data_IF_072076174171
#
_entry.id   IF_072076174171
#
_cell.length_a   1.000
_cell.length_b   1.000
_cell.length_c   1.000
_cell.angle_alpha   90.00
_cell.angle_beta   90.00
_cell.angle_gamma   90.00
#
_symmetry.space_group_name_H-M   'P 1'
#
loop_
_entity.id
_entity.type
_entity.pdbx_description
1 polymer ?
#
# COMPACT_ATOMS: atom_id res chain seq x y z
N UNK A 1 -10.12 -13.40 15.25
CA UNK A 1 -10.90 -13.96 14.65
C UNK A 1 -12.17 -12.44 14.57
N UNK A 2 -12.21 -12.30 12.73
CA UNK A 2 -12.18 -11.14 12.15
C UNK A 2 -13.42 -11.18 11.65
N UNK A 3 -14.69 -10.92 11.83
CA UNK A 3 -15.55 -11.36 11.39
C UNK A 3 -16.19 -10.05 10.57
N UNK A 4 -15.42 -9.56 9.91
CA UNK A 4 -15.59 -7.85 9.61
C UNK A 4 -15.52 -7.97 8.02
N UNK A 5 -14.84 -8.81 7.37
CA UNK A 5 -14.92 -9.40 5.73
C UNK A 5 -16.06 -9.54 5.11
N UNK A 6 -16.87 -9.76 5.57
CA UNK A 6 -17.88 -10.33 4.11
C UNK A 6 -19.22 -9.38 3.75
N UNK A 7 -19.08 -7.97 4.38
CA UNK A 7 -20.25 -7.08 4.15
C UNK A 7 -19.77 -6.62 2.33
N UNK A 8 -18.48 -6.13 2.65
CA UNK A 8 -18.31 -5.96 1.10
C UNK A 8 -18.43 -6.51 0.10
N UNK A 9 -17.88 -8.02 0.06
CA UNK A 9 -17.92 -9.70 -0.94
C UNK A 9 -19.76 -9.43 -1.52
N UNK A 10 -20.73 -9.30 -0.57
CA UNK A 10 -22.27 -9.41 -1.02
C UNK A 10 -22.42 -7.99 -1.54
N UNK A 11 -22.01 -6.77 -1.66
CA UNK A 11 -22.41 -5.48 -2.63
C UNK A 11 -21.96 -5.68 -3.98
N UNK A 12 -20.36 -6.42 -4.44
CA UNK A 12 -19.69 -6.49 -5.29
C UNK A 12 -20.52 -7.47 -6.12
N UNK A 13 -21.17 -8.73 -5.41
CA UNK A 13 -21.41 -9.93 -6.39
C UNK A 13 -23.14 -9.40 -6.51
N UNK A 14 -23.89 -9.02 -5.82
CA UNK A 14 -25.04 -8.46 -6.09
C UNK A 14 -24.98 -6.78 -7.14
N UNK A 15 -24.43 -6.31 -7.50
CA UNK A 15 -23.90 -5.57 -8.72
C UNK A 15 -23.63 -6.05 -10.03
N UNK A 16 -22.84 -6.98 -9.56
CA UNK A 16 -22.93 -7.59 -10.84
C UNK A 16 -23.94 -8.31 -11.51
N UNK A 17 -24.86 -9.22 -10.78
CA UNK A 17 -26.20 -9.51 -11.34
C UNK A 17 -27.47 -8.19 -11.94
N UNK A 18 -27.57 -7.08 -11.34
CA UNK A 18 -27.74 -5.76 -12.07
C UNK A 18 -27.71 -5.71 -13.71
N UNK A 19 -26.02 -5.46 -13.83
CA UNK A 19 -25.65 -5.42 -15.16
C UNK A 19 -25.86 -6.15 -15.84
N UNK A 20 -26.03 -7.22 -15.52
CA UNK A 20 -26.42 -8.80 -16.39
C UNK A 20 -27.99 -8.50 -17.09
N UNK A 21 -28.66 -7.75 -15.95
CA UNK A 21 -29.96 -7.98 -16.16
C UNK A 21 -30.86 -6.95 -17.30
N UNK A 22 -29.78 -5.85 -16.83
CA UNK A 22 -30.98 -4.43 -17.91
C UNK A 22 -30.03 -4.74 -19.39
N UNK A 23 -28.53 -5.32 -19.53
CA UNK A 23 -28.65 -5.95 -21.07
C UNK A 23 -29.25 -6.60 -21.66
N UNK A 24 -30.15 -7.41 -21.12
CA UNK A 24 -30.76 -8.80 -21.99
C UNK A 24 -32.32 -7.88 -22.65
N UNK A 25 -32.91 -6.97 -22.37
CA UNK A 25 -34.26 -6.39 -22.24
C UNK A 25 -34.48 -5.75 -23.73
N UNK A 26 -33.36 -5.10 -24.31
CA UNK A 26 -32.95 -4.62 -25.33
C UNK A 26 -32.04 -4.61 -26.93
N UNK A 27 -31.20 -5.70 -26.50
CA UNK A 27 -30.34 -5.41 -27.75
C UNK A 27 -30.30 -6.97 -28.38
N UNK A 28 -31.26 -7.66 -28.44
CA UNK A 28 -31.72 -9.14 -29.27
C UNK A 28 -31.62 -8.32 -30.95
N UNK A 29 -30.63 -8.86 -31.67
CA UNK A 29 -30.31 -8.39 -32.63
C UNK A 29 -29.07 -8.78 -33.09
N UNK A 30 -28.25 -8.36 -32.53
CA UNK A 30 -26.68 -8.07 -32.96
C UNK A 30 -25.59 -9.12 -32.42
N UNK A 31 -25.16 -10.41 -32.90
CA UNK A 31 -24.66 -11.18 -32.59
C UNK A 31 -23.21 -10.89 -31.76
N UNK A 32 -22.78 -9.88 -32.77
CA UNK A 32 -21.14 -8.82 -32.17
C UNK A 32 -21.49 -7.99 -30.83
N UNK A 33 -22.54 -7.34 -30.36
CA UNK A 33 -22.82 -6.85 -29.33
C UNK A 33 -22.73 -7.69 -28.10
N UNK A 34 -23.17 -8.85 -28.24
CA UNK A 34 -23.52 -9.98 -27.25
C UNK A 34 -22.04 -10.47 -27.10
N UNK A 35 -20.86 -10.82 -27.94
CA UNK A 35 -20.03 -11.06 -27.82
C UNK A 35 -19.03 -10.43 -27.06
N UNK A 36 -18.98 -9.32 -27.63
CA UNK A 36 -18.27 -7.80 -26.63
C UNK A 36 -19.09 -7.99 -25.36
N UNK A 37 -20.04 -7.90 -24.75
CA UNK A 37 -19.93 -7.68 -23.63
C UNK A 37 -19.97 -8.61 -22.94
N UNK A 38 -20.15 -10.05 -23.34
CA UNK A 38 -19.70 -11.12 -22.57
C UNK A 38 -17.35 -11.27 -22.61
N UNK A 39 -17.20 -10.79 -23.55
CA UNK A 39 -15.82 -10.60 -23.20
C UNK A 39 -15.56 -9.43 -22.27
N UNK A 40 -16.18 -8.43 -22.25
CA UNK A 40 -15.77 -7.38 -21.33
C UNK A 40 -15.89 -8.11 -19.74
N UNK A 41 -17.10 -8.41 -19.78
CA UNK A 41 -17.23 -9.03 -18.51
C UNK A 41 -16.66 -10.11 -18.01
N UNK A 42 -16.21 -10.97 -18.93
CA UNK A 42 -15.10 -12.05 -18.60
C UNK A 42 -13.87 -11.37 -18.20
N UNK A 43 -13.17 -10.78 -19.39
CA UNK A 43 -12.18 -9.48 -18.70
C UNK A 43 -12.26 -8.65 -17.33
N UNK A 44 -13.28 -8.22 -16.61
CA UNK A 44 -13.36 -7.71 -15.65
C UNK A 44 -13.40 -8.70 -14.69
N UNK A 45 -14.15 -9.78 -14.56
CA UNK A 45 -14.25 -10.83 -13.80
C UNK A 45 -12.45 -11.25 -13.38
N UNK A 46 -11.71 -11.63 -14.63
CA UNK A 46 -10.25 -11.70 -14.45
C UNK A 46 -9.64 -10.42 -13.45
N UNK A 47 -9.62 -9.51 -14.69
CA UNK A 47 -8.94 -8.79 -13.24
C UNK A 47 -9.11 -8.24 -12.14
N UNK A 48 -10.40 -8.50 -11.49
CA UNK A 48 -10.77 -8.96 -10.51
C UNK A 48 -10.26 -9.55 -9.40
N UNK A 49 -10.75 -10.56 -10.42
CA UNK A 49 -9.35 -11.86 -9.33
C UNK A 49 -8.25 -11.58 -9.20
N UNK A 50 -7.85 -11.41 -10.16
CA UNK A 50 -6.15 -11.10 -9.91
C UNK A 50 -5.74 -9.76 -8.95
N UNK A 51 -6.65 -8.77 -9.07
CA UNK A 51 -6.29 -7.63 -7.67
C UNK A 51 -7.00 -8.12 -6.54
N UNK A 52 -7.86 -9.50 -6.31
CA UNK A 52 -8.08 -10.06 -5.15
C UNK A 52 -7.05 -10.66 -4.63
N UNK A 53 -6.28 -11.65 -5.90
CA UNK A 53 -5.48 -12.77 -5.44
C UNK A 53 -3.81 -11.32 -4.29
N UNK A 54 -4.03 -10.33 -5.23
CA UNK A 54 -2.43 -9.38 -5.04
C UNK A 54 -2.88 -8.86 -3.38
N UNK A 55 -3.89 -8.72 -3.43
CA UNK A 55 -5.07 -8.32 -1.67
C UNK A 55 -4.70 -9.04 -1.00
N UNK A 56 -5.40 -10.07 -0.91
CA UNK A 56 -5.15 -11.48 -0.46
C UNK A 56 -3.57 -11.51 -0.33
N UNK A 57 -3.07 -11.97 -0.44
CA UNK A 57 -1.11 -12.07 -0.46
C UNK A 57 -0.52 -11.00 0.42
N UNK A 58 -1.03 -9.79 -0.02
CA UNK A 58 -0.72 -8.52 0.43
C UNK A 58 -1.46 -8.67 2.23
N UNK A 59 -1.98 -8.66 2.19
CA UNK A 59 -3.01 -8.89 3.48
C UNK A 59 -2.27 -9.68 4.57
N UNK A 60 -1.95 -11.40 4.04
CA UNK A 60 -1.16 -12.60 4.58
C UNK A 60 -0.34 -11.72 5.43
N UNK A 61 1.06 -11.33 3.73
CA UNK A 61 2.42 -10.28 4.29
C UNK A 61 2.31 -9.46 5.60
N UNK A 62 1.63 -8.83 5.91
CA UNK A 62 1.24 -8.02 6.68
C UNK A 62 0.74 -8.53 7.86
N UNK A 63 -0.13 -9.64 7.95
CA UNK A 63 -0.30 -10.52 9.23
C UNK A 63 0.83 -10.97 9.62
N UNK A 64 1.07 -12.09 9.33
CA UNK A 64 2.80 -12.55 9.33
C UNK A 64 3.48 -11.94 10.33
N UNK A 65 4.09 -10.31 9.40
CA UNK A 65 4.95 -8.96 9.79
C UNK A 65 4.27 -8.70 11.51
N UNK A 66 3.32 -8.86 11.38
CA UNK A 66 2.61 -8.23 12.72
C UNK A 66 2.58 -9.64 14.18
N UNK A 67 2.59 -10.67 13.62
CA UNK A 67 2.64 -11.59 14.06
C UNK A 67 4.06 -11.67 14.91
N UNK A 68 4.71 -11.62 13.54
CA UNK A 68 6.26 -11.87 14.42
C UNK A 68 7.11 -10.48 13.59
N UNK A 69 7.39 -9.44 14.57
CA UNK A 69 8.24 -8.56 14.56
C UNK A 69 9.33 -9.01 13.88
N UNK A 70 10.22 -9.61 13.17
CA UNK A 70 11.24 -9.67 12.25
C UNK A 70 10.86 -10.82 11.81
N UNK A 71 10.43 -11.15 10.59
CA UNK A 71 10.81 -12.63 9.89
C UNK A 71 11.50 -12.04 8.57
N UNK A 72 12.04 -12.95 8.20
CA UNK A 72 13.17 -13.78 7.54
C UNK A 72 12.61 -13.51 5.75
N UNK A 73 13.35 -13.23 4.61
CA UNK A 73 12.80 -13.39 3.43
C UNK A 73 11.88 -14.91 3.24
N UNK A 74 13.06 -15.83 3.76
CA UNK A 74 12.67 -16.82 3.08
C UNK A 74 11.69 -17.84 4.49
N UNK A 75 11.82 -17.40 5.66
CA UNK A 75 10.48 -17.05 6.27
C UNK A 75 9.28 -17.23 5.84
N UNK A 76 8.94 -15.80 5.11
CA UNK A 76 8.08 -15.07 4.62
C UNK A 76 7.78 -15.92 3.33
N UNK A 77 8.38 -16.76 2.33
CA UNK A 77 7.97 -17.13 0.88
C UNK A 77 7.97 -18.92 1.50
N UNK A 78 8.69 -19.26 2.50
CA UNK A 78 7.93 -20.58 3.16
C UNK A 78 6.63 -20.71 3.44
N UNK A 79 6.25 -19.77 4.61
CA UNK A 79 5.14 -19.59 5.30
C UNK A 79 3.98 -19.33 4.24
N UNK A 80 4.19 -18.56 3.07
CA UNK A 80 2.85 -18.29 2.32
C UNK A 80 3.02 -19.07 0.81
N UNK A 81 3.84 -19.92 0.71
CA UNK A 81 4.34 -20.80 -0.57
C UNK A 81 4.63 -19.96 -1.75
N UNK A 82 5.43 -18.75 -1.36
CA UNK A 82 5.71 -18.03 -2.51
C UNK A 82 6.73 -17.70 -2.47
N UNK A 83 7.66 -17.48 -4.21
CA UNK A 83 8.68 -17.58 -4.58
C UNK A 83 9.33 -16.04 -3.82
N UNK A 84 10.59 -16.14 -2.95
CA UNK A 84 11.55 -14.59 -2.99
C UNK A 84 10.86 -13.04 -3.22
N UNK A 85 11.30 -13.38 -5.28
CA UNK A 85 10.88 -12.10 -6.05
C UNK A 85 9.30 -12.08 -5.67
N UNK A 86 8.39 -13.20 -5.74
CA UNK A 86 6.99 -12.64 -5.56
C UNK A 86 6.50 -11.66 -3.82
N UNK A 87 7.32 -12.69 -2.85
CA UNK A 87 7.59 -11.71 -1.64
C UNK A 87 8.41 -10.44 -1.29
N UNK A 88 8.74 -10.03 -2.48
CA UNK A 88 9.48 -8.44 -2.76
C UNK A 88 8.60 -8.34 -3.84
N UNK A 89 8.34 -8.33 -4.71
CA UNK A 89 6.87 -8.01 -5.15
C UNK A 89 5.58 -7.63 -4.81
N UNK A 90 5.54 -8.17 -3.70
CA UNK A 90 4.46 -7.95 -2.85
C UNK A 90 4.71 -6.55 -1.46
N UNK A 91 5.68 -6.95 -1.06
CA UNK A 91 6.22 -5.93 -0.31
C UNK A 91 6.48 -4.71 -0.92
N UNK A 92 7.29 -4.57 -2.09
CA UNK A 92 6.92 -3.15 -2.95
C UNK A 92 5.09 -2.68 -3.52
N UNK A 93 4.18 -3.56 -3.42
CA UNK A 93 3.32 -3.86 -3.68
C UNK A 93 2.07 -3.15 -2.70
N UNK A 94 2.33 -2.97 -1.56
CA UNK A 94 2.38 -2.86 0.56
C UNK A 94 2.69 -1.65 0.34
N UNK A 95 4.11 -1.15 0.20
CA UNK A 95 4.37 0.50 0.09
C UNK A 95 4.19 0.99 -1.05
N UNK A 96 4.00 0.98 -2.03
CA UNK A 96 3.26 1.84 -2.99
C UNK A 96 1.73 2.17 -2.95
N UNK A 97 0.72 1.27 -1.95
CA UNK A 97 -0.25 1.20 -1.99
C UNK A 97 -0.96 1.79 -0.88
N UNK A 98 0.19 1.77 0.29
CA UNK A 98 0.20 2.08 1.56
C UNK A 98 -1.04 1.37 2.00
N UNK A 99 -0.93 -0.38 1.47
CA UNK A 99 -1.97 -0.87 1.53
C UNK A 99 -1.58 -1.94 3.50
N UNK A 100 -3.30 -1.17 4.11
CA UNK A 100 -3.51 -2.13 5.43
C UNK A 100 -3.85 -1.03 6.12
N UNK A 101 -4.65 -1.20 7.49
CA UNK A 101 -5.21 -0.35 8.65
C UNK A 101 -4.46 0.89 9.13
N UNK A 102 -3.02 0.70 8.75
CA UNK A 102 -2.01 1.49 9.22
C UNK A 102 -0.78 1.60 8.21
N UNK A 103 -0.21 2.91 7.84
CA UNK A 103 0.71 2.99 6.70
C UNK A 103 1.87 1.77 7.12
N UNK A 104 2.08 1.22 6.99
CA UNK A 104 3.70 0.72 6.66
C UNK A 104 4.49 0.97 6.09
N UNK A 105 5.90 0.67 6.23
CA UNK A 105 6.61 0.62 4.87
C UNK A 105 8.10 -0.38 5.63
N UNK A 106 7.20 -1.36 4.52
CA UNK A 106 8.56 -2.40 4.97
C UNK A 106 9.27 -2.60 4.14
N UNK A 107 10.76 -2.49 4.70
CA UNK A 107 12.17 -2.67 4.32
C UNK A 107 12.22 -3.49 4.38
N UNK A 108 13.39 -4.29 3.44
CA UNK A 108 14.50 -5.10 3.33
C UNK A 108 15.13 -4.46 3.29
N UNK A 109 16.39 -5.18 5.22
CA UNK A 109 17.48 -4.79 5.01
C UNK A 109 18.42 -6.04 4.85
N UNK A 110 19.30 -5.83 3.96
CA UNK A 110 20.44 -7.23 3.34
C UNK A 110 21.34 -7.76 4.14
N UNK A 111 21.73 -7.30 5.13
CA UNK A 111 22.64 -7.28 6.09
C UNK A 111 22.11 -8.34 7.12
N UNK A 112 20.38 -8.47 7.79
CA UNK A 112 19.84 -8.89 8.28
C UNK A 112 19.05 -10.06 7.61
N UNK A 113 18.54 -9.45 6.79
CA UNK A 113 18.06 -10.60 5.39
C UNK A 113 16.39 -10.51 6.41
N UNK A 114 16.12 -9.37 7.18
CA UNK A 114 15.14 -9.09 7.67
C UNK A 114 14.32 -8.28 7.02
N UNK A 115 12.95 -8.39 6.39
CA UNK A 115 11.93 -7.62 6.64
C UNK A 115 11.54 -6.40 8.10
N UNK A 116 11.39 -5.45 7.95
CA UNK A 116 11.18 -4.16 9.26
C UNK A 116 9.93 -3.96 8.97
N UNK A 117 9.22 -3.54 9.35
CA UNK A 117 8.30 -2.26 9.50
C UNK A 117 8.97 -1.00 9.87
N UNK A 118 9.54 -0.24 9.48
CA UNK A 118 10.37 0.70 9.70
C UNK A 118 9.49 1.91 9.58
N UNK A 119 9.15 3.21 10.32
CA UNK A 119 9.02 4.28 9.69
C UNK A 119 9.49 4.36 8.07
N UNK A 120 8.96 5.74 7.60
CA UNK A 120 9.49 5.71 6.12
C UNK A 120 10.75 6.70 6.22
N UNK A 121 11.90 6.49 5.02
CA UNK A 121 12.90 6.88 5.35
C UNK A 121 13.50 8.42 5.82
N UNK A 122 12.56 9.11 5.59
CA UNK A 122 12.06 10.47 6.36
C UNK A 122 11.98 10.83 7.83
N UNK A 123 12.07 9.57 8.31
CA UNK A 123 11.86 9.36 9.85
C UNK A 123 13.34 9.51 10.57
N UNK A 124 14.72 9.38 9.42
CA UNK A 124 15.82 9.88 10.57
C UNK A 124 15.74 11.33 10.40
N UNK A 125 16.23 12.19 11.26
CA UNK A 125 15.92 13.82 12.11
C UNK A 125 17.62 13.52 12.88
N UNK A 126 18.07 14.54 12.13
CA UNK A 126 19.36 15.28 12.71
C UNK A 126 18.78 15.84 13.95
N UNK A 127 19.32 15.20 15.34
CA UNK A 127 18.93 15.91 16.63
C UNK A 127 20.33 16.90 16.68
N UNK A 128 20.09 18.33 16.81
CA UNK A 128 21.54 19.11 17.13
C UNK A 128 20.89 19.87 18.56
N UNK A 129 21.80 19.47 19.77
CA UNK A 129 21.03 19.50 21.35
C UNK A 129 21.98 19.57 21.98
N UNK A 130 21.82 20.49 23.15
CA UNK A 130 22.72 20.22 24.23
C UNK A 130 22.60 19.26 25.21
N UNK A 131 23.33 18.32 25.71
CA UNK A 131 23.17 17.40 26.89
C UNK A 131 22.71 18.06 28.10
N UNK A 132 21.52 17.76 28.72
CA UNK A 132 21.29 18.29 30.04
C UNK A 132 21.82 18.43 31.30
N UNK A 133 22.56 17.21 30.93
CA UNK A 133 23.35 16.34 31.92
C UNK A 133 24.64 16.89 31.76
N UNK A 134 25.86 16.70 30.71
CA UNK A 134 26.80 17.44 30.79
C UNK A 134 27.21 18.79 29.96
N UNK A 135 26.49 19.43 29.54
CA UNK A 135 26.26 20.52 28.91
C UNK A 135 27.38 19.84 27.07
N UNK A 136 27.47 18.92 26.94
CA UNK A 136 27.89 18.72 25.52
C UNK A 136 26.99 19.10 24.22
N UNK A 137 27.41 19.48 23.17
CA UNK A 137 26.95 19.61 22.06
C UNK A 137 26.56 18.23 21.18
N UNK A 138 25.21 17.60 20.92
CA UNK A 138 25.22 16.29 20.22
C UNK A 138 24.72 16.80 19.02
N UNK A 139 25.29 16.09 18.18
CA UNK A 139 24.90 16.33 16.46
C UNK A 139 24.51 14.63 16.03
N UNK A 140 23.93 14.05 15.93
CA UNK A 140 22.72 12.91 15.66
C UNK A 140 22.64 12.44 14.89
N UNK A 141 21.90 11.69 13.64
CA UNK A 141 20.90 11.23 12.87
C UNK A 141 20.47 10.38 14.14
N UNK A 142 18.82 10.37 14.22
CA UNK A 142 18.01 10.07 15.23
C UNK A 142 17.23 9.60 14.56
N UNK A 143 16.80 8.19 14.54
CA UNK A 143 15.24 7.41 13.79
C UNK A 143 14.05 7.66 14.57
N UNK A 144 13.22 8.34 14.57
CA UNK A 144 12.27 8.77 14.81
C UNK A 144 11.12 7.76 14.81
N UNK A 145 11.85 6.17 14.48
CA UNK A 145 10.99 4.79 14.90
C UNK A 145 11.37 3.87 15.97
N UNK A 146 12.57 4.22 16.51
CA UNK A 146 13.67 3.60 17.90
C UNK A 146 12.86 3.93 18.90
N UNK A 147 12.53 2.81 19.71
CA UNK A 147 11.82 3.56 21.23
C UNK A 147 12.55 3.91 21.97
N UNK A 148 13.73 3.69 22.01
CA UNK A 148 14.63 4.53 23.23
C UNK A 148 15.00 5.81 22.86
N UNK A 149 15.03 6.67 23.73
CA UNK A 149 16.15 7.85 23.37
C UNK A 149 17.57 7.59 22.99
N UNK A 150 17.91 8.47 22.32
CA UNK A 150 19.72 8.16 21.70
C UNK A 150 20.27 8.70 23.07
N UNK A 151 21.66 7.98 23.78
CA UNK A 151 22.36 8.28 24.11
C UNK A 151 23.11 9.25 24.27
N UNK A 152 23.84 10.51 25.21
CA UNK A 152 24.85 10.92 24.80
C UNK A 152 26.29 10.24 24.59
N UNK A 153 26.81 10.18 23.90
CA UNK A 153 28.49 10.02 24.13
C UNK A 153 28.96 10.32 24.66
N UNK A 154 29.15 11.77 25.16
CA UNK A 154 29.66 12.16 26.38
C UNK A 154 29.16 11.16 27.94
N UNK A 155 28.19 10.96 28.36
CA UNK A 155 28.17 10.79 29.66
C UNK A 155 27.36 9.74 29.67
N UNK A 156 26.50 9.41 28.42
CA UNK A 156 25.86 8.11 28.05
C UNK A 156 24.40 8.02 28.79
N UNK A 157 23.75 9.60 28.78
CA UNK A 157 22.82 9.48 29.67
C UNK A 157 21.69 10.03 28.38
N UNK A 158 20.65 9.60 28.21
CA UNK A 158 19.77 9.88 27.61
C UNK A 158 19.09 11.38 27.32
N UNK A 159 18.96 11.49 25.75
CA UNK A 159 18.90 13.23 25.61
C UNK A 159 18.04 12.66 24.63
N UNK A 160 16.67 13.94 24.76
CA UNK A 160 16.05 14.80 23.53
C UNK A 160 14.73 13.99 23.68
N UNK A 161 14.19 13.52 24.87
CA UNK A 161 13.30 12.90 25.28
C UNK A 161 11.56 13.78 24.68
N UNK A 162 11.26 14.45 24.90
CA UNK A 162 10.61 15.53 24.78
C UNK A 162 10.28 16.18 23.56
N UNK A 163 11.63 16.52 22.87
CA UNK A 163 11.86 17.00 21.47
C UNK A 163 11.57 16.03 20.50
N UNK A 164 12.31 14.59 20.77
CA UNK A 164 11.39 13.64 19.76
C UNK A 164 10.22 13.21 19.80
N UNK A 165 9.96 12.99 21.10
CA UNK A 165 8.37 12.68 21.11
C UNK A 165 7.17 13.93 20.36
N UNK A 166 7.68 15.65 20.45
CA UNK A 166 7.31 16.00 19.83
C UNK A 166 7.32 16.12 17.82
N UNK A 167 8.76 15.57 17.64
CA UNK A 167 9.13 15.28 16.31
C UNK A 167 8.57 13.89 15.47
N UNK A 168 8.09 12.65 16.68
CA UNK A 168 7.27 11.84 16.40
C UNK A 168 6.40 12.16 16.15
N UNK A 169 5.47 12.86 16.56
CA UNK A 169 4.23 13.00 16.90
C UNK A 169 3.69 14.21 15.70
N UNK A 170 4.81 15.07 15.06
CA UNK A 170 4.33 15.77 13.85
C UNK A 170 4.98 14.89 12.54
N UNK A 171 5.71 13.83 12.50
CA UNK A 171 5.90 13.13 11.79
C UNK A 171 4.43 12.27 11.15
N UNK A 172 3.88 11.55 12.21
CA UNK A 172 2.78 11.00 12.78
C UNK A 172 1.77 12.10 11.95
N UNK A 173 1.56 12.91 12.40
CA UNK A 173 0.29 13.77 11.79
C UNK A 173 0.35 14.02 10.58
N UNK A 174 1.97 14.34 9.74
CA UNK A 174 2.16 14.51 7.98
C UNK A 174 2.03 13.18 7.84
N UNK A 175 2.10 12.23 8.08
CA UNK A 175 2.42 10.70 7.55
C UNK A 175 0.63 10.38 7.36
N UNK A 176 -0.87 10.76 8.68
CA UNK A 176 -2.13 10.97 8.36
C UNK A 176 -2.40 11.73 7.28
N UNK A 177 -1.93 13.20 7.07
CA UNK A 177 -2.33 14.31 6.28
C UNK A 177 -2.07 14.07 4.86
N UNK A 178 -1.01 13.05 4.63
CA UNK A 178 -0.52 12.42 3.14
C UNK A 178 -1.59 11.41 2.93
N UNK A 179 -2.01 10.51 3.59
CA UNK A 179 -2.95 9.77 4.06
C UNK A 179 -4.06 10.05 2.81
N UNK A 180 -4.90 11.30 3.86
CA UNK A 180 -5.82 11.81 3.30
C UNK A 180 -6.04 12.75 1.61
N UNK A 181 -4.76 12.97 1.58
CA UNK A 181 -4.79 13.68 -0.13
C UNK A 181 -4.75 12.75 -1.16
N UNK A 182 -5.05 11.12 -0.83
CA UNK A 182 -5.12 10.13 -2.10
C UNK A 182 -6.72 10.31 -1.88
N UNK A 183 -7.26 11.00 -3.11
CA UNK A 183 -8.54 11.37 -3.83
C UNK A 183 -9.22 9.81 -3.26
N UNK A 184 -10.13 9.23 -2.60
CA UNK A 184 -11.17 7.95 -2.62
C UNK A 184 -11.49 7.12 -3.85
N UNK A 185 -11.55 6.44 -4.34
CA UNK A 185 -12.02 6.09 -5.75
C UNK A 185 -13.82 6.46 -5.57
N UNK A 186 -13.90 7.52 -6.50
CA UNK A 186 -15.13 7.89 -6.44
C UNK A 186 -16.63 6.57 -7.82
N UNK A 187 -16.79 5.79 -7.58
CA UNK A 187 -17.39 4.82 -8.17
C UNK A 187 -18.57 5.15 -8.97
N UNK A 188 -19.48 6.58 -8.27
CA UNK A 188 -20.40 6.99 -9.84
C UNK A 188 -19.40 7.60 -10.64
N UNK A 189 -18.60 8.03 -10.79
CA UNK A 189 -17.82 8.81 -11.67
C UNK A 189 -16.65 7.31 -13.19
N UNK A 190 -16.72 6.38 -11.76
CA UNK A 190 -16.28 5.06 -12.81
C UNK A 190 -17.82 4.42 -13.68
N UNK A 191 -18.63 4.10 -13.28
CA UNK A 191 -19.93 4.17 -13.67
C UNK A 191 -20.40 4.86 -15.12
N UNK A 192 -20.13 6.40 -15.00
CA UNK A 192 -20.83 7.17 -15.83
C UNK A 192 -19.25 7.40 -16.91
N UNK A 193 -18.29 6.79 -16.62
CA UNK A 193 -17.06 6.54 -17.64
C UNK A 193 -17.55 5.32 -18.20
N UNK A 194 -17.93 4.05 -17.62
CA UNK A 194 -17.84 2.73 -18.13
C UNK A 194 -19.28 2.81 -19.50
N UNK A 195 -20.13 3.55 -19.05
CA UNK A 195 -21.32 3.43 -19.51
C UNK A 195 -21.23 4.79 -20.39
N UNK A 196 -20.74 5.98 -21.13
CA UNK A 196 -20.06 6.49 -21.86
C UNK A 196 -18.72 6.74 -22.51
N UNK A 197 -17.99 5.82 -21.81
CA UNK A 197 -16.32 5.52 -22.59
C UNK A 197 -16.16 4.27 -21.46
N UNK A 198 -16.20 3.63 -22.05
CA UNK A 198 -15.96 1.96 -21.32
C UNK A 198 -14.13 2.05 -20.93
N UNK A 199 -13.28 2.53 -22.02
CA UNK A 199 -11.67 1.79 -22.57
C UNK A 199 -11.58 3.77 -21.16
N UNK A 200 -11.73 4.40 -21.24
CA UNK A 200 -11.59 5.89 -20.00
C UNK A 200 -11.98 4.96 -18.33
N UNK A 201 -13.28 4.47 -18.72
CA UNK A 201 -13.37 3.58 -17.53
C UNK A 201 -12.12 2.30 -16.76
N UNK A 202 -12.05 2.08 -17.73
CA UNK A 202 -11.00 1.25 -17.47
C UNK A 202 -9.31 1.85 -17.23
N UNK A 203 -8.92 2.38 -17.99
CA UNK A 203 -7.79 3.46 -17.74
C UNK A 203 -7.99 4.12 -15.94
N UNK A 204 -9.10 4.81 -15.84
CA UNK A 204 -9.67 5.08 -14.17
C UNK A 204 -8.89 4.22 -13.39
N UNK A 205 -9.86 2.92 -13.67
CA UNK A 205 -9.49 1.78 -12.84
C UNK A 205 -8.12 1.53 -12.60
N UNK A 206 -7.99 1.12 -13.63
CA UNK A 206 -6.22 0.60 -13.59
C UNK A 206 -4.87 1.92 -12.95
N UNK A 207 -5.25 3.18 -13.13
CA UNK A 207 -4.44 4.27 -13.00
C UNK A 207 -4.79 4.22 -10.84
N UNK A 208 -6.66 4.15 -10.71
CA UNK A 208 -6.33 4.32 -9.30
C UNK A 208 -6.26 2.65 -8.28
N UNK A 209 -6.10 1.64 -8.96
CA UNK A 209 -5.66 0.28 -8.51
C UNK A 209 -4.02 0.56 -8.03
N UNK A 210 -3.72 1.22 -9.08
CA UNK A 210 -1.82 1.33 -9.00
C UNK A 210 -1.22 0.66 -9.98
N UNK A 211 -2.21 -0.08 -11.28
CA UNK A 211 -1.62 -0.99 -11.68
C UNK A 211 -0.74 -0.69 -13.20
N UNK A 212 -0.99 0.78 -13.40
CA UNK A 212 -0.12 1.46 -14.41
C UNK A 212 1.24 2.40 -13.88
N UNK A 213 1.18 2.16 -12.85
CA UNK A 213 2.77 2.77 -12.10
C UNK A 213 3.78 2.60 -12.87
N UNK A 214 4.36 1.03 -12.39
CA UNK A 214 5.18 0.37 -13.43
C UNK A 214 5.66 0.66 -15.07
N UNK A 215 4.47 0.96 -15.26
CA UNK A 215 4.71 1.13 -17.00
C UNK A 215 4.76 2.79 -17.07
N UNK A 216 4.11 3.61 -16.46
CA UNK A 216 4.52 4.99 -15.98
C UNK A 216 5.68 5.35 -15.72
N UNK A 217 6.00 5.03 -14.63
CA UNK A 217 7.68 5.02 -14.24
C UNK A 217 8.54 4.36 -15.24
N UNK A 218 8.51 3.31 -16.19
CA UNK A 218 9.44 2.84 -17.26
C UNK A 218 8.84 4.23 -18.11
N UNK A 219 7.73 4.99 -18.20
CA UNK A 219 7.59 5.19 -19.47
C UNK A 219 8.10 6.83 -19.02
N UNK A 220 8.44 7.16 -17.72
CA UNK A 220 9.18 8.74 -17.46
C UNK A 220 10.51 8.35 -17.41
N UNK A 221 11.17 7.41 -17.12
CA UNK A 221 12.64 6.85 -17.27
C UNK A 221 12.88 6.86 -18.99
N UNK A 222 11.99 6.63 -19.83
CA UNK A 222 12.76 6.09 -20.99
C UNK A 222 12.29 7.75 -22.19
N UNK A 223 11.43 8.91 -21.40
CA UNK A 223 11.59 10.44 -21.86
C UNK A 223 12.87 10.84 -21.66
N UNK A 224 13.49 11.30 -22.70
CA UNK A 224 15.13 12.07 -22.59
C UNK A 224 14.40 13.54 -21.78
N UNK A 225 15.02 14.16 -20.75
CA UNK A 225 14.80 15.25 -19.96
C UNK A 225 15.00 16.54 -21.49
#
# INVERSE_FOLDING_TARGET
MNVRGNLIDRHLIRAGWLVVGVSLFGLIGSPTLTAFALSAAAACLLAGYHLRSKRLRADAVIDLIRAGQRATRDELAGALGLSEEEVMRTLRYINRNRHGRRPMFLVWEPQTDRVLDRLAPESQVVLVEHCPSCGAQINQAVRLDEPDPPRCGFCAQPVGGARLDALRSEYRSRLTALEDTREPFKPWLFIVLLLIFWPAALAYALYKSGLLDPWLERLRTALPH
#
